data_IF_810387466646
#
_entry.id   IF_810387466646
#
_cell.length_a   1.000
_cell.length_b   1.000
_cell.length_c   1.000
_cell.angle_alpha   90.00
_cell.angle_beta   90.00
_cell.angle_gamma   90.00
#
_symmetry.space_group_name_H-M   'P 1'
#
loop_
_entity.id
_entity.type
_entity.pdbx_description
1 polymer ?
#
# COMPACT_ATOMS: atom_id res chain seq x y z
N UNK A 1 -20.52 -8.27 24.68
CA UNK A 1 -20.99 -6.72 24.28
C UNK A 1 -19.88 -5.74 23.66
N UNK A 2 -19.86 -5.81 22.53
CA UNK A 2 -18.57 -5.85 21.51
C UNK A 2 -18.85 -3.93 20.93
N UNK A 3 -17.63 -3.03 21.08
CA UNK A 3 -17.58 -1.74 20.32
C UNK A 3 -17.54 -1.38 18.97
N UNK A 4 -18.05 -1.24 18.43
CA UNK A 4 -17.96 -0.45 17.06
C UNK A 4 -18.02 0.74 16.89
N UNK A 5 -17.04 1.38 16.08
CA UNK A 5 -16.94 2.58 15.79
C UNK A 5 -16.63 2.91 14.17
N UNK A 6 -17.58 3.39 13.37
CA UNK A 6 -17.45 3.57 12.06
C UNK A 6 -17.17 5.10 11.78
N UNK A 7 -15.91 5.05 11.04
CA UNK A 7 -15.44 6.48 10.83
C UNK A 7 -14.89 6.85 9.13
N UNK A 8 -16.46 7.24 8.88
CA UNK A 8 -17.39 6.91 7.33
C UNK A 8 -17.54 7.93 7.38
N UNK A 9 -17.27 8.62 6.14
CA UNK A 9 -18.44 10.27 6.10
C UNK A 9 -19.33 10.19 4.63
N UNK A 10 -19.53 8.76 4.42
CA UNK A 10 -20.39 8.63 3.16
C UNK A 10 -21.47 7.63 4.18
N UNK A 11 -23.12 8.68 3.94
CA UNK A 11 -23.97 8.21 4.61
C UNK A 11 -24.83 7.13 4.17
N UNK A 12 -24.62 6.25 2.88
CA UNK A 12 -24.60 5.07 2.41
C UNK A 12 -23.91 4.06 2.97
N UNK A 13 -22.22 4.06 2.99
CA UNK A 13 -21.53 3.25 3.21
C UNK A 13 -21.21 3.11 4.94
N UNK A 14 -22.04 4.29 5.79
CA UNK A 14 -21.85 3.77 7.17
C UNK A 14 -23.53 3.36 7.21
N UNK A 15 -24.33 3.47 6.65
CA UNK A 15 -25.79 3.07 7.17
C UNK A 15 -25.75 1.28 6.91
N UNK A 16 -24.87 0.82 5.41
CA UNK A 16 -24.62 -0.46 5.38
C UNK A 16 -24.22 -1.02 6.29
N UNK A 17 -22.51 -0.46 7.30
CA UNK A 17 -21.69 -0.84 8.33
C UNK A 17 -22.56 -1.43 9.17
N UNK A 18 -23.43 0.12 9.54
CA UNK A 18 -24.29 -0.52 10.93
C UNK A 18 -25.31 -1.30 10.68
N UNK A 19 -26.04 -1.45 9.78
CA UNK A 19 -26.65 -2.45 9.41
C UNK A 19 -26.38 -3.82 9.52
N UNK A 20 -25.04 -4.11 9.12
CA UNK A 20 -24.25 -5.42 9.08
C UNK A 20 -23.57 -5.72 10.45
N UNK A 21 -23.90 -4.61 11.44
CA UNK A 21 -23.11 -4.43 13.01
C UNK A 21 -24.62 -4.99 13.33
N UNK A 22 -24.98 -4.45 13.73
CA UNK A 22 -26.31 -4.27 14.41
C UNK A 22 -27.49 -6.14 14.32
N UNK A 23 -26.55 -6.29 13.25
CA UNK A 23 -27.49 -7.85 13.26
C UNK A 23 -27.26 -8.41 14.60
N UNK A 24 -26.03 -8.43 15.46
CA UNK A 24 -25.74 -8.80 16.41
C UNK A 24 -26.63 -8.15 17.17
N UNK A 25 -27.60 -8.28 18.02
CA UNK A 25 -28.34 -7.27 19.12
C UNK A 25 -27.20 -6.74 20.59
N UNK A 26 -25.86 -7.16 20.48
CA UNK A 26 -25.28 -6.97 21.40
C UNK A 26 -23.90 -6.29 20.95
N UNK A 27 -24.31 -5.89 20.03
CA UNK A 27 -23.24 -4.74 19.41
C UNK A 27 -23.65 -3.63 19.46
N UNK A 28 -22.60 -2.58 20.42
CA UNK A 28 -22.64 -0.99 20.43
C UNK A 28 -22.13 -0.30 18.97
N UNK A 29 -22.94 0.06 18.72
CA UNK A 29 -22.49 0.59 17.32
C UNK A 29 -22.53 2.50 16.84
N UNK A 30 -21.21 3.04 17.12
CA UNK A 30 -20.99 4.54 17.03
C UNK A 30 -20.65 5.20 15.69
N UNK A 31 -20.44 5.96 15.39
CA UNK A 31 -20.35 7.15 14.08
C UNK A 31 -19.33 8.36 14.49
N UNK A 32 -18.45 8.01 14.59
CA UNK A 32 -17.28 9.15 13.96
C UNK A 32 -17.29 10.01 12.75
N UNK A 33 -17.40 11.09 12.85
CA UNK A 33 -17.32 12.15 11.48
C UNK A 33 -15.60 12.56 10.86
N UNK A 34 -15.38 12.72 12.26
CA UNK A 34 -13.74 13.74 12.28
C UNK A 34 -13.05 12.68 13.25
N UNK A 35 -11.86 13.26 13.23
CA UNK A 35 -10.57 12.74 13.80
C UNK A 35 -10.55 12.88 15.51
N UNK A 36 -11.24 14.09 15.78
CA UNK A 36 -11.59 14.59 17.38
C UNK A 36 -12.84 13.91 17.81
N UNK A 37 -13.98 13.24 17.03
CA UNK A 37 -15.08 12.45 17.71
C UNK A 37 -14.25 10.98 17.77
N UNK A 38 -13.40 10.97 16.92
CA UNK A 38 -12.73 9.25 16.89
C UNK A 38 -11.70 8.95 17.85
N UNK A 39 -11.39 9.92 18.29
CA UNK A 39 -10.58 9.95 19.34
C UNK A 39 -10.58 10.00 20.72
N UNK A 40 -12.53 11.07 21.03
CA UNK A 40 -12.67 10.68 22.27
C UNK A 40 -13.67 9.25 22.10
N UNK A 41 -14.17 8.80 21.08
CA UNK A 41 -14.79 7.36 21.21
C UNK A 41 -14.05 6.87 21.49
N UNK A 42 -12.63 6.71 21.08
CA UNK A 42 -11.84 5.80 20.98
C UNK A 42 -10.92 5.59 23.08
N UNK A 43 -11.46 6.98 23.46
CA UNK A 43 -11.10 6.95 24.91
C UNK A 43 -12.11 6.53 25.86
N UNK A 44 -13.19 6.31 25.50
CA UNK A 44 -14.29 5.43 26.07
C UNK A 44 -14.03 4.01 25.90
N UNK A 45 -13.78 3.87 24.27
CA UNK A 45 -14.09 2.85 24.20
C UNK A 45 -12.72 1.62 24.04
N UNK A 46 -11.96 1.97 24.60
CA UNK A 46 -10.23 1.43 24.28
C UNK A 46 -10.08 0.49 23.27
N UNK A 47 -10.80 -0.84 23.36
CA UNK A 47 -10.94 -2.07 23.11
C UNK A 47 -11.92 -1.95 21.43
N UNK A 48 -12.31 -0.99 21.16
CA UNK A 48 -13.65 -1.08 20.03
C UNK A 48 -12.93 -1.08 18.74
N UNK A 49 -13.01 -2.00 17.57
CA UNK A 49 -13.20 -2.41 16.60
C UNK A 49 -13.69 -1.29 15.41
N UNK A 50 -12.39 0.01 15.31
CA UNK A 50 -12.89 0.83 14.34
C UNK A 50 -12.54 0.45 12.83
N UNK A 51 -13.93 0.58 11.89
CA UNK A 51 -14.01 0.58 10.44
C UNK A 51 -13.88 1.64 10.11
N UNK A 52 -13.13 2.28 8.97
CA UNK A 52 -12.64 3.41 8.70
C UNK A 52 -12.30 3.59 6.98
N UNK A 53 -12.95 4.51 6.39
CA UNK A 53 -12.94 5.07 5.36
C UNK A 53 -11.76 5.72 5.63
N UNK A 54 -10.05 5.50 5.27
CA UNK A 54 -9.27 6.18 5.11
C UNK A 54 -9.23 7.40 4.04
N UNK A 55 -9.50 7.00 3.09
CA UNK A 55 -9.65 8.22 2.07
C UNK A 55 -10.59 9.41 1.74
N UNK A 56 -11.29 9.29 3.08
CA UNK A 56 -12.33 9.98 2.53
C UNK A 56 -12.72 10.72 4.29
N UNK A 57 -11.76 9.99 5.06
CA UNK A 57 -11.78 10.85 6.67
C UNK A 57 -10.68 11.79 6.79
N UNK A 58 -11.18 12.31 7.83
CA UNK A 58 -10.13 13.29 8.26
C UNK A 58 -8.38 12.95 8.84
N UNK A 59 -7.55 12.44 8.48
CA UNK A 59 -6.57 11.93 8.23
C UNK A 59 -5.64 12.73 7.08
N UNK A 60 -4.79 13.85 7.77
CA UNK A 60 -3.94 14.30 6.62
C UNK A 60 -2.93 13.37 5.87
N UNK A 61 -2.27 12.50 6.69
CA UNK A 61 -1.38 11.80 5.86
C UNK A 61 -1.48 10.47 6.57
N UNK A 62 -0.93 8.84 6.91
CA UNK A 62 -0.79 7.83 6.73
C UNK A 62 -0.18 8.03 8.55
N UNK A 63 0.75 8.89 8.85
CA UNK A 63 1.93 9.04 9.76
C UNK A 63 0.58 9.47 11.12
N UNK A 64 -0.45 10.16 10.79
CA UNK A 64 -1.52 10.71 11.90
C UNK A 64 -2.64 9.16 12.34
N UNK A 65 -2.49 8.83 11.28
CA UNK A 65 -3.53 7.52 11.33
C UNK A 65 -2.69 6.20 12.28
N UNK A 66 -1.14 6.28 12.12
CA UNK A 66 -0.80 5.30 12.88
C UNK A 66 -0.19 6.19 13.87
N UNK A 67 -0.20 7.23 14.65
CA UNK A 67 0.24 7.80 15.75
C UNK A 67 -1.12 7.57 16.44
N UNK A 68 -2.04 7.60 15.73
CA UNK A 68 -3.79 7.70 16.60
C UNK A 68 -3.77 6.15 16.48
N UNK A 69 -3.17 4.95 16.17
CA UNK A 69 -3.46 3.71 16.56
C UNK A 69 -2.95 3.28 17.00
N UNK A 70 -1.27 3.71 17.26
CA UNK A 70 -0.22 3.75 18.75
C UNK A 70 -0.84 3.60 19.54
N UNK A 71 -1.48 4.82 19.51
CA UNK A 71 -1.97 5.28 20.86
C UNK A 71 -3.07 4.57 21.21
N UNK A 72 -4.05 3.74 20.61
CA UNK A 72 -5.21 2.81 20.96
C UNK A 72 -4.64 1.92 20.63
N UNK A 73 -3.73 1.03 21.21
CA UNK A 73 -2.92 -0.06 20.67
C UNK A 73 -3.88 -1.26 21.18
N UNK A 74 -5.22 -1.24 22.19
CA UNK A 74 -5.57 -2.18 22.39
C UNK A 74 -7.27 -2.49 20.95
N UNK A 75 -7.59 -0.98 20.73
CA UNK A 75 -8.27 -0.91 19.52
C UNK A 75 -7.60 -2.26 17.85
N UNK A 76 -8.80 -2.80 17.31
CA UNK A 76 -8.71 -3.09 15.70
C UNK A 76 -9.26 -2.20 15.32
N UNK A 77 -8.82 -2.32 13.81
CA UNK A 77 -8.75 -1.74 12.61
C UNK A 77 -8.87 -1.94 11.05
N UNK A 78 -10.15 -1.83 11.07
CA UNK A 78 -10.85 -2.17 9.77
C UNK A 78 -10.56 -0.74 8.30
N UNK A 79 -9.95 -1.00 7.55
CA UNK A 79 -9.66 -0.15 6.43
C UNK A 79 -10.44 -0.71 5.49
N UNK A 80 -11.61 0.19 5.16
CA UNK A 80 -12.43 0.00 3.59
C UNK A 80 -12.90 1.28 3.52
N UNK A 81 -11.74 1.22 1.95
CA UNK A 81 -11.75 2.35 1.28
C UNK A 81 -11.99 1.64 -0.54
N UNK A 82 -12.31 2.59 -1.23
CA UNK A 82 -12.39 2.29 -2.50
C UNK A 82 -11.08 2.60 -3.14
N UNK A 83 -10.14 3.13 -2.75
CA UNK A 83 -8.33 3.42 -3.28
C UNK A 83 -7.22 3.22 -2.25
N UNK A 84 -6.16 2.55 -2.52
CA UNK A 84 -5.36 2.86 -1.33
C UNK A 84 -4.11 2.02 -2.10
N UNK A 85 -3.13 3.36 -2.10
CA UNK A 85 -2.27 3.00 -2.76
C UNK A 85 -1.20 1.92 -2.09
N UNK A 86 -0.49 1.66 -3.27
CA UNK A 86 0.48 -0.03 -2.69
C UNK A 86 1.51 0.41 -1.71
N UNK A 87 1.96 1.09 -1.80
CA UNK A 87 2.80 1.73 -0.62
C UNK A 87 2.47 2.16 1.00
N UNK A 88 0.54 2.81 0.82
CA UNK A 88 0.33 3.07 1.84
C UNK A 88 -0.25 1.77 2.82
N UNK A 89 -0.77 0.52 1.66
CA UNK A 89 -0.98 -0.50 2.15
C UNK A 89 -0.09 -1.49 2.92
N UNK A 90 1.23 -1.18 2.17
CA UNK A 90 2.24 -1.88 2.61
C UNK A 90 2.66 -1.31 4.04
N UNK A 91 3.34 0.21 4.04
CA UNK A 91 3.57 1.03 5.45
C UNK A 91 2.64 0.29 6.64
N UNK A 92 0.79 0.43 6.50
CA UNK A 92 -0.05 0.11 7.52
C UNK A 92 0.25 -1.41 8.15
N UNK A 93 0.41 -2.10 7.11
CA UNK A 93 0.72 -3.38 7.28
C UNK A 93 1.47 -4.19 7.87
N UNK A 94 3.11 -3.58 7.62
CA UNK A 94 3.61 -3.62 8.22
C UNK A 94 4.72 -3.11 9.58
N UNK A 95 3.27 -2.11 9.35
CA UNK A 95 3.73 -0.98 10.81
C UNK A 95 3.44 -1.68 12.25
N UNK A 96 1.91 -2.13 11.94
CA UNK A 96 1.18 -2.73 13.08
C UNK A 96 0.13 -3.85 12.66
N UNK A 97 0.26 -4.75 13.31
CA UNK A 97 -0.72 -5.94 13.07
C UNK A 97 -2.04 -5.29 13.80
N UNK A 98 -2.65 -4.45 13.75
CA UNK A 98 -3.96 -3.82 13.99
C UNK A 98 -4.85 -4.26 12.70
N UNK A 99 -4.55 -3.67 12.18
CA UNK A 99 -4.62 -3.23 10.51
C UNK A 99 -4.86 -4.51 9.98
N UNK A 100 -6.30 -4.72 9.54
CA UNK A 100 -7.53 -5.16 8.53
C UNK A 100 -7.28 -4.32 7.47
N UNK A 101 -7.53 -4.51 6.25
CA UNK A 101 -7.54 -3.87 5.00
C UNK A 101 -8.29 -4.77 3.70
N UNK A 102 -9.59 -4.36 3.79
CA UNK A 102 -10.68 -4.72 2.47
C UNK A 102 -10.83 -3.77 1.63
N UNK A 103 -11.55 -4.08 0.81
CA UNK A 103 -12.15 -2.99 -0.45
C UNK A 103 -13.40 -2.83 -0.81
N UNK A 104 -13.91 -1.49 -0.71
CA UNK A 104 -15.55 -1.23 -0.78
C UNK A 104 -15.94 -1.62 -2.56
N UNK A 105 -15.43 -2.02 -3.21
CA UNK A 105 -15.49 -2.75 -4.39
C UNK A 105 -15.77 -4.23 -4.58
N UNK A 106 -15.00 -4.42 -3.14
CA UNK A 106 -14.89 -6.24 -2.94
C UNK A 106 -16.12 -6.72 -2.75
N UNK A 107 -16.40 -8.21 -2.27
CA UNK A 107 -17.32 -9.15 -2.45
C UNK A 107 -18.09 -8.62 -0.93
N UNK A 108 -19.06 -8.35 -0.51
CA UNK A 108 -19.40 -8.43 1.10
C UNK A 108 -19.32 -9.42 1.86
N UNK A 109 -19.12 -10.53 1.34
CA UNK A 109 -18.15 -11.42 2.35
C UNK A 109 -16.65 -11.11 2.58
N UNK A 110 -15.99 -10.35 2.19
CA UNK A 110 -14.69 -10.24 2.50
C UNK A 110 -14.94 -9.05 3.80
N UNK A 111 -16.01 -7.97 3.95
CA UNK A 111 -15.95 -7.32 4.93
C UNK A 111 -16.74 -7.84 6.01
N UNK A 112 -17.86 -8.58 5.94
CA UNK A 112 -17.86 -9.91 6.85
C UNK A 112 -16.90 -10.75 7.62
N UNK A 113 -15.91 -11.45 6.72
CA UNK A 113 -14.90 -12.15 7.05
C UNK A 113 -13.83 -11.11 7.80
N UNK A 114 -14.05 -9.99 7.26
CA UNK A 114 -12.94 -9.05 8.06
C UNK A 114 -13.63 -8.70 9.62
N UNK A 115 -14.81 -8.58 9.55
CA UNK A 115 -15.34 -8.29 11.12
C UNK A 115 -15.19 -9.25 12.17
N UNK A 116 -15.62 -10.73 11.01
CA UNK A 116 -15.61 -12.20 11.94
C UNK A 116 -13.67 -12.58 12.78
N UNK A 117 -13.11 -12.20 11.76
CA UNK A 117 -11.50 -12.28 12.05
C UNK A 117 -11.21 -11.79 13.31
N UNK A 118 -11.47 -9.85 13.11
CA UNK A 118 -10.83 -8.89 14.05
C UNK A 118 -11.74 -9.32 15.34
N UNK A 119 -12.88 -9.66 15.21
CA UNK A 119 -13.43 -10.32 16.42
C UNK A 119 -12.43 -11.36 17.79
N UNK A 120 -12.07 -11.81 16.95
CA UNK A 120 -11.17 -13.25 17.36
C UNK A 120 -9.50 -12.81 17.55
N UNK A 121 -9.61 -11.05 17.54
CA UNK A 121 -8.26 -10.37 17.77
C UNK A 121 -7.04 -10.80 16.64
N UNK A 122 -7.47 -11.20 15.43
CA UNK A 122 -6.44 -11.58 13.94
C UNK A 122 -7.11 -10.83 13.18
N UNK A 123 -6.02 -10.28 12.28
CA UNK A 123 -6.22 -9.37 10.99
C UNK A 123 -6.44 -10.04 10.01
N UNK A 124 -7.44 -9.34 9.44
CA UNK A 124 -7.69 -9.82 8.05
C UNK A 124 -7.14 -9.18 6.71
N UNK A 125 -6.84 -9.45 5.77
CA UNK A 125 -6.29 -8.90 4.52
C UNK A 125 -6.93 -9.47 3.70
N UNK A 126 -7.60 -8.87 2.66
CA UNK A 126 -8.34 -9.60 1.37
C UNK A 126 -7.06 -9.94 0.56
N UNK A 127 -7.96 -10.87 -0.75
CA UNK A 127 -6.87 -11.50 -1.45
C UNK A 127 -5.99 -10.26 -2.50
N UNK A 128 -6.60 -9.06 -2.57
CA UNK A 128 -6.28 -7.93 -3.49
C UNK A 128 -4.97 -7.55 -2.68
N UNK A 129 -5.13 -6.91 -1.11
CA UNK A 129 -3.76 -6.77 -0.63
C UNK A 129 -3.00 -7.54 -0.51
N UNK A 130 -2.86 -8.59 -0.13
CA UNK A 130 -1.92 -9.77 -0.56
C UNK A 130 -1.57 -9.96 -2.02
N UNK A 131 -1.93 -9.63 -2.73
CA UNK A 131 -1.30 -9.56 -3.86
C UNK A 131 -0.39 -8.51 -4.26
N UNK A 132 -0.69 -7.57 -3.99
CA UNK A 132 -0.38 -6.00 -3.71
C UNK A 132 0.65 -6.14 -3.33
N UNK A 133 0.80 -6.51 -1.71
CA UNK A 133 2.30 -6.58 -1.09
C UNK A 133 3.04 -7.69 -1.77
N UNK A 134 2.70 -8.55 -2.52
CA UNK A 134 3.36 -9.97 -2.90
C UNK A 134 4.09 -9.19 -4.19
N UNK A 135 3.38 -8.43 -5.19
CA UNK A 135 4.04 -7.95 -6.23
C UNK A 135 4.90 -6.89 -6.13
N UNK A 136 4.85 -6.10 -5.07
CA UNK A 136 5.66 -4.78 -5.05
C UNK A 136 6.85 -5.64 -4.02
N UNK A 137 6.72 -7.17 -2.86
CA UNK A 137 8.13 -7.30 -2.86
C UNK A 137 8.82 -8.13 -4.05
N UNK A 138 8.43 -8.32 -4.97
CA UNK A 138 8.64 -8.89 -6.38
C UNK A 138 9.51 -7.66 -6.90
N UNK A 139 8.84 -6.74 -7.27
CA UNK A 139 9.54 -5.58 -7.45
C UNK A 139 11.14 -4.85 -7.06
N UNK A 140 10.50 -4.30 -5.93
CA UNK A 140 11.46 -4.18 -4.67
C UNK A 140 13.03 -4.70 -4.83
N UNK A 141 12.45 -6.32 -4.66
CA UNK A 141 14.09 -7.61 -4.61
C UNK A 141 14.26 -7.45 -6.20
N UNK A 142 14.08 -6.67 -6.81
CA UNK A 142 14.22 -6.85 -8.10
C UNK A 142 14.98 -5.36 -8.58
N UNK A 143 14.44 -4.26 -7.61
CA UNK A 143 15.30 -3.01 -7.61
C UNK A 143 16.36 -3.45 -6.46
N UNK A 144 16.40 -4.12 -5.60
CA UNK A 144 17.84 -4.81 -4.92
C UNK A 144 18.80 -5.31 -5.75
N UNK A 145 18.66 -5.86 -6.93
CA UNK A 145 19.57 -7.08 -7.64
C UNK A 145 20.54 -6.26 -8.19
N UNK A 146 20.04 -4.87 -8.16
CA UNK A 146 20.87 -4.34 -9.12
C UNK A 146 21.71 -2.96 -8.31
N UNK A 147 23.04 -2.74 -8.53
CA UNK A 147 23.54 -1.85 -7.46
C UNK A 147 23.36 -0.36 -8.56
N UNK A 148 23.97 0.41 -7.52
CA UNK A 148 23.63 2.10 -7.31
C UNK A 148 23.72 2.62 -8.93
N UNK A 149 24.87 2.04 -9.22
CA UNK A 149 25.43 2.36 -10.67
C UNK A 149 25.09 1.69 -11.63
N UNK A 150 24.70 0.09 -11.43
CA UNK A 150 23.88 -0.56 -12.49
C UNK A 150 22.35 0.14 -12.40
N UNK A 151 21.63 0.77 -11.77
CA UNK A 151 20.31 1.28 -11.64
C UNK A 151 20.36 2.57 -12.65
N UNK A 152 21.61 3.16 -12.63
CA UNK A 152 21.90 4.81 -13.50
C UNK A 152 22.14 3.78 -14.36
N UNK A 153 23.03 2.79 -15.08
CA UNK A 153 22.74 2.68 -16.44
C UNK A 153 21.85 2.16 -16.90
N UNK A 154 20.60 1.14 -16.26
CA UNK A 154 19.36 0.61 -16.87
C UNK A 154 18.58 1.88 -17.05
N UNK A 155 18.51 3.00 -16.26
CA UNK A 155 18.04 4.46 -16.83
C UNK A 155 18.45 5.08 -18.18
N UNK A 156 19.68 5.01 -18.22
CA UNK A 156 20.58 5.55 -19.08
C UNK A 156 19.92 4.75 -20.20
N UNK A 157 20.30 3.66 -20.16
CA UNK A 157 19.93 2.36 -21.42
C UNK A 157 17.96 2.72 -21.60
N UNK A 158 16.88 2.89 -20.63
CA UNK A 158 15.56 3.21 -21.28
C UNK A 158 15.81 4.54 -21.46
N UNK A 159 16.28 5.60 -21.95
CA UNK A 159 16.60 6.73 -21.76
C UNK A 159 17.04 6.78 -23.59
N UNK A 160 17.30 5.90 -24.10
CA UNK A 160 17.63 5.71 -25.70
C UNK A 160 19.39 5.93 -25.71
N UNK A 161 19.79 6.18 -24.51
CA UNK A 161 21.55 6.57 -24.16
C UNK A 161 22.03 5.18 -25.17
N UNK A 162 23.15 5.37 -26.04
CA UNK A 162 23.99 4.30 -26.67
C UNK A 162 25.53 4.22 -25.47
N UNK A 163 25.82 3.17 -25.55
CA UNK A 163 27.01 2.67 -24.70
C UNK A 163 28.19 3.80 -24.89
N UNK A 164 28.29 4.57 -26.14
CA UNK A 164 28.95 5.09 -26.47
C UNK A 164 28.88 6.57 -25.29
N UNK A 165 28.16 7.15 -25.39
CA UNK A 165 27.57 8.02 -24.61
C UNK A 165 27.26 7.80 -22.64
N UNK A 166 27.09 6.90 -22.57
CA UNK A 166 26.84 6.30 -21.10
C UNK A 166 28.56 6.32 -20.98
N UNK A 167 29.26 5.81 -21.36
CA UNK A 167 30.86 5.86 -21.29
C UNK A 167 31.28 7.31 -20.86
N UNK A 168 30.44 8.31 -21.72
CA UNK A 168 31.23 9.56 -21.90
C UNK A 168 30.61 10.19 -20.89
N UNK A 169 29.65 10.12 -20.51
CA UNK A 169 28.73 10.51 -18.94
C UNK A 169 29.44 10.25 -18.11
N UNK A 170 29.42 9.00 -17.38
CA UNK A 170 30.15 8.36 -16.73
C UNK A 170 31.95 8.39 -16.27
N UNK A 171 32.47 8.94 -17.46
CA UNK A 171 33.76 9.31 -17.50
C UNK A 171 34.35 7.67 -17.19
N UNK A 172 33.44 6.84 -17.96
CA UNK A 172 34.47 5.21 -17.94
C UNK A 172 34.59 4.87 -19.29
N UNK A 173 35.27 3.60 -19.46
CA UNK A 173 35.62 2.97 -20.59
C UNK A 173 34.27 2.37 -20.98
N UNK A 174 34.40 2.36 -22.36
CA UNK A 174 32.77 1.65 -23.65
C UNK A 174 32.91 0.64 -23.03
N UNK A 175 34.10 -0.49 -22.64
CA UNK A 175 34.48 -2.32 -22.31
C UNK A 175 33.47 -1.89 -20.70
N UNK A 176 34.09 -1.56 -19.84
CA UNK A 176 33.51 -0.89 -18.58
C UNK A 176 31.85 -0.96 -18.39
N UNK A 177 31.10 -0.38 -19.27
CA UNK A 177 29.94 -0.10 -19.05
C UNK A 177 29.24 -1.55 -20.46
N UNK A 178 29.58 -1.78 -20.97
CA UNK A 178 29.73 -3.04 -21.93
C UNK A 178 29.18 -3.97 -20.76
N UNK A 179 30.08 -4.39 -19.98
CA UNK A 179 30.27 -5.75 -18.92
C UNK A 179 29.00 -4.99 -17.60
N UNK A 180 29.06 -4.17 -17.88
CA UNK A 180 28.01 -3.28 -16.41
C UNK A 180 26.33 -3.87 -17.35
N UNK A 181 26.41 -3.53 -18.38
CA UNK A 181 24.79 -4.23 -19.54
C UNK A 181 24.92 -5.52 -19.51
N UNK A 182 25.80 -6.06 -19.69
CA UNK A 182 25.87 -7.80 -19.90
C UNK A 182 25.46 -8.10 -18.20
N UNK A 183 25.94 -7.81 -17.24
CA UNK A 183 25.83 -8.34 -15.66
C UNK A 183 24.14 -7.91 -15.38
N UNK A 184 23.86 -6.42 -16.05
CA UNK A 184 22.34 -6.27 -15.46
C UNK A 184 21.35 -7.01 -16.55
N UNK A 185 21.74 -7.46 -17.63
CA UNK A 185 20.79 -7.95 -18.99
C UNK A 185 20.44 -9.20 -18.09
N UNK A 186 21.76 -9.79 -17.54
CA UNK A 186 21.74 -11.27 -16.68
C UNK A 186 21.19 -11.04 -15.59
N UNK A 187 21.35 -10.30 -14.46
CA UNK A 187 20.55 -9.84 -12.90
C UNK A 187 19.16 -9.80 -13.24
N UNK A 188 18.58 -9.10 -14.23
CA UNK A 188 17.27 -9.03 -14.85
C UNK A 188 16.59 -10.50 -15.63
N UNK A 189 16.94 -10.55 -15.45
CA UNK A 189 16.65 -11.97 -16.97
C UNK A 189 16.47 -11.40 -18.13
N UNK A 190 16.75 -10.52 -18.41
CA UNK A 190 16.60 -9.44 -20.56
C UNK A 190 17.44 -9.71 -21.51
N UNK A 191 17.09 -9.91 -22.50
CA UNK A 191 17.64 -10.10 -23.46
C UNK A 191 17.85 -8.72 -24.53
N UNK A 192 17.30 -7.49 -24.53
CA UNK A 192 17.13 -6.50 -25.43
C UNK A 192 16.50 -5.18 -24.51
N UNK A 193 17.20 -3.85 -25.21
CA UNK A 193 17.05 -2.92 -24.64
C UNK A 193 15.19 -2.03 -24.72
N UNK A 194 14.58 -3.45 -25.42
CA UNK A 194 13.09 -2.84 -25.16
C UNK A 194 12.91 -3.42 -23.81
N UNK A 195 13.31 -4.78 -23.88
CA UNK A 195 13.02 -4.90 -22.13
C UNK A 195 13.15 -4.19 -21.13
N UNK A 196 14.67 -3.93 -21.24
CA UNK A 196 15.09 -2.59 -20.35
C UNK A 196 14.22 -1.03 -19.98
N UNK A 197 13.85 -1.42 -21.00
CA UNK A 197 12.64 0.04 -20.93
C UNK A 197 11.77 -0.06 -20.36
N UNK A 198 10.86 -1.76 -20.45
CA UNK A 198 9.76 -1.96 -19.91
C UNK A 198 9.81 -2.16 -17.86
N UNK A 199 11.56 -2.48 -17.79
CA UNK A 199 11.43 -2.68 -16.52
C UNK A 199 11.85 -1.06 -15.60
N UNK A 200 12.72 -0.46 -16.67
CA UNK A 200 12.48 1.01 -16.22
C UNK A 200 11.46 1.40 -15.93
N UNK A 201 10.26 1.45 -16.59
CA UNK A 201 9.11 2.30 -16.42
C UNK A 201 8.45 1.28 -15.19
N UNK A 202 8.26 0.22 -15.33
CA UNK A 202 7.94 -1.02 -13.90
C UNK A 202 8.20 -0.46 -12.68
N UNK A 203 9.75 -0.68 -12.86
CA UNK A 203 10.45 0.21 -11.44
C UNK A 203 10.40 1.67 -10.99
N UNK A 204 9.69 2.30 -11.58
CA UNK A 204 9.17 3.79 -11.45
C UNK A 204 11.05 4.22 -11.89
N UNK A 205 11.65 4.17 -12.73
CA UNK A 205 13.22 4.55 -13.00
C UNK A 205 13.05 5.62 -13.94
N UNK A 206 12.09 5.49 -14.51
CA UNK A 206 11.50 6.71 -15.48
C UNK A 206 10.64 7.28 -15.69
N UNK A 207 10.11 7.89 -16.25
CA UNK A 207 8.48 8.75 -15.98
C UNK A 207 8.07 8.38 -17.60
N UNK A 208 6.89 7.85 -17.85
CA UNK A 208 6.12 7.81 -19.29
C UNK A 208 6.22 9.14 -19.66
N UNK A 209 6.67 10.45 -19.16
CA UNK A 209 6.31 10.99 -19.91
C UNK A 209 7.86 11.88 -20.39
N UNK A 210 8.61 11.31 -20.08
CA UNK A 210 10.32 11.36 -20.58
C UNK A 210 10.54 10.31 -21.82
N UNK A 211 9.62 9.79 -22.09
CA UNK A 211 9.60 9.01 -23.65
C UNK A 211 9.12 9.20 -24.94
N UNK A 212 8.31 10.45 -24.59
CA UNK A 212 8.13 11.24 -26.04
C UNK A 212 8.92 12.63 -26.07
N UNK A 213 9.94 12.24 -26.93
CA UNK A 213 10.59 13.27 -27.58
C UNK A 213 11.11 12.46 -29.22
#
# INVERSE_FOLDING_TARGET
MRHYIIADNQELTGFALQSILKKDEENAVYRAFDRSGLVALLKEHENAVVLLDYTLFDFADEDQLLIVAERFNLSDWILISDELTPQFIRRVVYSSHQFSVVFKDGPLSEIREAIQTVEQHTRYLSQRVLETIITQQHEEETQSILTTTETEIVKAIALGKTTKEIAAERFSSIHTVTTHRKNIFRKLGINTAHEAVKYALRAGLIDPSEFYI
#
